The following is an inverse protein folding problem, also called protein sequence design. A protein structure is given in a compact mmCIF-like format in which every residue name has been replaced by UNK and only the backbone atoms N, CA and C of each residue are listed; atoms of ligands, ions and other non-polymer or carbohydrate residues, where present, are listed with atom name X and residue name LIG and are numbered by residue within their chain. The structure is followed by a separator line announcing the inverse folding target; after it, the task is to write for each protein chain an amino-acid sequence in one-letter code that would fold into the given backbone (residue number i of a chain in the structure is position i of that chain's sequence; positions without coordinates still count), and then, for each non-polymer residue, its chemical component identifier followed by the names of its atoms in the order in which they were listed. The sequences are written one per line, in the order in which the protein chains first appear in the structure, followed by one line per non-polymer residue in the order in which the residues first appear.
data_IF_743759472744
#
_entry.id   IF_743759472744
#
_cell.length_a   1.000
_cell.length_b   1.000
_cell.length_c   1.000
_cell.angle_alpha   90.00
_cell.angle_beta   90.00
_cell.angle_gamma   90.00
#
_symmetry.space_group_name_H-M   'P 1'
#
loop_
_entity.id
_entity.type
_entity.pdbx_description
1 polymer ?
#
# COMPACT_ATOMS: atom_id res chain seq x y z
N UNK A 1 3.76 7.34 1.83
CA UNK A 1 3.43 7.21 1.08
C UNK A 1 2.24 6.69 0.32
N UNK A 2 2.03 5.90 -0.73
CA UNK A 2 0.91 5.22 -1.59
C UNK A 2 1.56 3.56 -1.52
N UNK A 3 0.82 2.80 -0.22
CA UNK A 3 1.56 1.32 -0.61
C UNK A 3 3.19 1.26 0.50
N UNK A 4 2.94 1.86 1.75
CA UNK A 4 3.97 1.75 3.11
C UNK A 4 3.80 1.17 3.68
N UNK A 5 4.59 0.44 4.38
CA UNK A 5 4.20 -1.06 5.30
C UNK A 5 4.84 -0.33 6.56
N UNK A 6 4.00 -1.17 7.40
CA UNK A 6 4.53 -1.33 8.83
C UNK A 6 3.55 -2.21 9.73
N UNK A 7 2.94 -1.72 11.37
CA UNK A 7 2.82 -2.61 11.64
C UNK A 7 1.63 -1.65 12.62
N UNK A 8 0.60 -2.51 13.19
CA UNK A 8 0.11 -1.69 14.43
C UNK A 8 0.16 -2.54 15.48
N UNK A 9 0.23 -1.60 16.08
CA UNK A 9 1.32 -1.67 17.58
C UNK A 9 0.96 -1.06 18.41
N UNK A 10 0.22 -1.29 19.89
CA UNK A 10 -0.16 -0.42 21.15
C UNK A 10 -1.18 0.52 20.31
N UNK A 11 -1.85 0.04 19.76
CA UNK A 11 -3.04 1.08 19.30
C UNK A 11 -2.64 2.41 18.31
N UNK A 12 -1.37 1.97 17.90
CA UNK A 12 -0.61 3.65 16.99
C UNK A 12 -0.22 2.33 15.67
N UNK A 13 0.23 2.92 14.42
CA UNK A 13 0.80 2.99 13.19
C UNK A 13 2.09 2.98 13.59
N UNK A 14 2.93 2.28 13.12
CA UNK A 14 4.61 1.90 13.46
C UNK A 14 4.85 1.73 11.51
N UNK A 15 5.43 2.78 10.95
CA UNK A 15 6.20 2.24 9.79
C UNK A 15 7.50 1.37 10.11
N UNK A 16 7.81 0.36 9.00
CA UNK A 16 9.47 0.20 9.02
C UNK A 16 10.61 0.91 8.46
N UNK A 17 11.79 1.21 8.84
CA UNK A 17 12.07 2.02 8.52
C UNK A 17 12.23 3.67 8.77
N UNK A 18 12.87 4.28 8.05
CA UNK A 18 12.80 6.03 8.46
C UNK A 18 11.91 6.63 7.08
N UNK A 19 11.15 7.75 7.76
CA UNK A 19 11.40 8.72 7.04
C UNK A 19 12.08 10.69 6.98
N UNK A 20 12.30 11.29 5.91
CA UNK A 20 13.45 12.11 5.84
C UNK A 20 13.48 13.21 7.54
N UNK A 21 11.96 12.86 8.03
CA UNK A 21 12.12 14.05 9.57
C UNK A 21 12.19 13.11 10.60
N UNK A 22 12.80 11.50 10.71
CA UNK A 22 13.18 10.89 11.57
C UNK A 22 14.42 10.78 12.37
N UNK A 23 14.81 10.73 13.18
CA UNK A 23 16.48 10.37 14.05
C UNK A 23 16.28 9.32 14.50
N UNK A 24 15.61 8.72 14.10
CA UNK A 24 15.91 7.28 14.48
C UNK A 24 15.47 6.20 12.95
N UNK A 25 16.29 5.07 13.04
CA UNK A 25 16.54 4.17 12.12
C UNK A 25 15.65 2.86 12.78
N UNK A 26 14.30 2.65 12.73
CA UNK A 26 14.01 0.96 13.66
C UNK A 26 14.30 -0.18 12.61
N UNK A 27 15.50 -0.05 12.07
CA UNK A 27 15.67 -1.53 11.30
C UNK A 27 17.49 -1.53 11.04
N UNK A 28 17.82 -2.08 11.07
CA UNK A 28 19.19 -2.60 11.25
C UNK A 28 20.08 -2.42 10.19
N UNK A 29 19.32 -3.22 9.04
CA UNK A 29 19.90 -2.94 7.43
C UNK A 29 18.65 -3.10 6.65
N UNK A 30 18.95 -2.47 5.22
CA UNK A 30 17.70 -2.26 4.92
C UNK A 30 18.69 -2.86 3.06
N UNK A 31 18.12 -3.80 2.69
CA UNK A 31 18.92 -4.64 1.17
C UNK A 31 17.69 -4.53 0.09
N UNK A 32 18.63 -4.22 -1.20
CA UNK A 32 17.61 -4.46 -2.52
C UNK A 32 17.92 -5.21 -3.19
N UNK A 33 17.21 -5.82 -4.14
CA UNK A 33 17.51 -6.99 -4.91
C UNK A 33 16.80 -6.67 -6.21
N UNK A 34 17.18 -6.53 -7.25
CA UNK A 34 16.40 -6.51 -8.87
C UNK A 34 16.27 -7.86 -9.05
N UNK A 35 14.77 -8.14 -9.51
CA UNK A 35 14.59 -9.78 -9.90
C UNK A 35 14.84 -9.84 -11.35
N UNK A 36 13.90 -8.75 -11.69
CA UNK A 36 13.36 -8.87 -13.31
C UNK A 36 14.05 -7.08 -13.13
N UNK A 37 14.73 -7.04 -14.47
CA UNK A 37 14.16 -6.05 -15.54
C UNK A 37 14.02 -6.34 -17.02
N UNK A 38 13.08 -5.36 -17.23
CA UNK A 38 12.59 -5.91 -18.76
C UNK A 38 11.43 -4.73 -19.21
N UNK A 39 11.48 -4.74 -20.34
CA UNK A 39 9.95 -3.70 -20.87
C UNK A 39 8.97 -4.15 -20.45
N UNK A 40 8.28 -4.65 -20.28
CA UNK A 40 6.92 -5.57 -19.87
C UNK A 40 6.95 -4.81 -18.42
N UNK A 41 8.00 -6.01 -17.60
CA UNK A 41 7.64 -5.80 -16.04
C UNK A 41 9.33 -5.81 -15.20
N UNK A 42 9.26 -5.36 -14.14
CA UNK A 42 9.79 -4.92 -13.55
C UNK A 42 9.85 -5.65 -12.40
N UNK A 43 10.46 -6.74 -11.24
CA UNK A 43 10.65 -6.83 -10.37
C UNK A 43 11.70 -6.55 -9.54
N UNK A 44 11.54 -6.02 -8.28
CA UNK A 44 12.89 -5.83 -6.92
C UNK A 44 12.06 -6.12 -5.69
N UNK A 45 13.20 -6.25 -4.88
CA UNK A 45 12.60 -6.51 -3.30
C UNK A 45 13.57 -5.64 -2.35
N UNK A 46 12.74 -5.17 -1.63
CA UNK A 46 13.40 -4.37 -0.15
C UNK A 46 13.63 -5.67 0.81
N UNK A 47 14.37 -5.97 1.68
CA UNK A 47 14.80 -7.13 2.73
C UNK A 47 14.53 -6.16 4.02
N UNK A 48 13.89 -5.58 4.82
CA UNK A 48 14.15 -5.16 6.19
C UNK A 48 15.12 -6.37 7.16
N UNK A 49 15.62 -6.07 7.76
CA UNK A 49 16.78 -7.07 8.63
C UNK A 49 16.42 -6.38 9.83
N UNK A 50 16.30 -6.98 11.06
CA UNK A 50 16.31 -6.80 12.10
C UNK A 50 15.16 -5.11 12.47
N UNK A 51 14.26 -5.27 11.98
CA UNK A 51 12.78 -4.58 12.41
C UNK A 51 12.86 -4.16 13.70
N UNK A 52 12.70 -3.30 14.49
CA UNK A 52 12.82 -3.17 15.65
C UNK A 52 10.88 -2.50 15.92
N UNK A 53 10.24 -3.49 16.54
CA UNK A 53 8.82 -3.23 16.91
C UNK A 53 8.83 -3.27 18.42
N UNK A 54 8.67 -2.57 19.31
CA UNK A 54 8.78 -2.74 20.98
C UNK A 54 10.09 -3.27 21.50
N UNK A 55 9.96 -4.61 21.96
CA UNK A 55 10.86 -5.49 22.73
C UNK A 55 11.34 -6.50 21.25
N UNK A 56 10.31 -6.37 20.34
CA UNK A 56 10.38 -7.57 19.61
C UNK A 56 11.22 -6.89 18.36
N UNK A 57 11.98 -7.68 17.56
CA UNK A 57 12.44 -7.93 16.30
C UNK A 57 12.09 -8.93 15.09
N UNK A 58 12.10 -8.47 14.03
CA UNK A 58 11.79 -9.15 12.56
C UNK A 58 12.09 -8.91 11.57
N UNK A 59 12.24 -9.87 10.64
CA UNK A 59 13.06 -9.92 9.26
C UNK A 59 11.69 -9.88 8.52
N UNK A 60 11.31 -8.73 7.68
CA UNK A 60 10.17 -8.42 6.34
C UNK A 60 10.94 -8.45 4.98
N UNK A 61 10.42 -8.98 4.16
CA UNK A 61 10.50 -8.57 2.35
C UNK A 61 9.34 -8.15 2.28
N UNK A 62 9.22 -6.99 1.17
CA UNK A 62 8.09 -6.82 0.16
C UNK A 62 8.97 -6.68 -1.34
N UNK A 63 7.94 -7.90 -1.76
CA UNK A 63 8.99 -7.91 -3.28
C UNK A 63 7.37 -6.96 -3.87
N UNK A 64 8.21 -5.87 -5.09
CA UNK A 64 7.36 -4.83 -5.48
C UNK A 64 7.56 -5.55 -7.13
N UNK A 65 6.31 -5.57 -7.48
CA UNK A 65 5.85 -5.57 -9.05
C UNK A 65 5.04 -4.41 -9.49
N UNK A 66 6.14 -4.16 -10.66
CA UNK A 66 5.46 -2.90 -11.94
C UNK A 66 5.34 -3.49 -13.25
N UNK A 67 4.46 -2.94 -13.75
CA UNK A 67 3.92 -3.63 -15.22
C UNK A 67 3.75 -2.29 -15.89
N UNK A 68 4.52 -2.45 -17.14
CA UNK A 68 4.35 -1.22 -18.28
C UNK A 68 2.95 -1.20 -18.44
N UNK A 69 2.43 -0.10 -18.68
CA UNK A 69 0.84 0.89 -19.41
C UNK A 69 -0.05 0.61 -18.24
N UNK A 70 0.48 0.10 -16.44
CA UNK A 70 -0.84 0.03 -15.39
C UNK A 70 -0.10 1.45 -14.47
N UNK A 71 -1.13 1.68 -13.98
CA UNK A 71 -1.27 3.15 -12.84
C UNK A 71 -0.99 2.65 -11.40
N UNK A 72 -0.39 1.40 -11.29
CA UNK A 72 -0.16 1.30 -9.79
C UNK A 72 1.34 -0.05 -10.04
N UNK A 73 1.40 -0.71 -8.83
CA UNK A 73 2.10 -2.01 -8.92
C UNK A 73 1.46 -3.19 -7.22
N UNK A 74 1.99 -4.09 -7.75
CA UNK A 74 1.75 -5.02 -6.38
C UNK A 74 2.78 -5.53 -5.76
N UNK A 75 2.29 -5.14 -4.38
CA UNK A 75 3.28 -5.70 -3.13
C UNK A 75 3.40 -6.89 -2.26
N UNK A 76 4.37 -7.56 -2.73
CA UNK A 76 3.98 -9.23 -1.88
C UNK A 76 4.79 -9.18 -0.42
N UNK A 77 4.31 -8.92 0.79
CA UNK A 77 5.05 -8.92 2.37
C UNK A 77 4.59 -10.13 2.83
N UNK A 78 6.20 -10.27 2.90
CA UNK A 78 6.71 -11.44 3.81
C UNK A 78 7.78 -11.75 5.34
N UNK A 79 7.34 -12.41 6.24
CA UNK A 79 7.90 -12.53 7.16
C UNK A 79 8.79 -13.93 7.30
N UNK A 80 10.17 -13.83 7.86
CA UNK A 80 10.71 -15.46 8.07
C UNK A 80 10.22 -16.25 9.26
N UNK A 81 10.65 -15.17 10.48
CA UNK A 81 10.28 -16.56 11.47
C UNK A 81 8.73 -16.42 11.93
N UNK A 82 8.78 -15.43 12.71
CA UNK A 82 7.76 -14.34 13.21
C UNK A 82 7.54 -13.24 12.85
N UNK A 83 6.32 -12.50 13.06
CA UNK A 83 5.40 -11.73 12.11
C UNK A 83 4.59 -10.64 13.47
N UNK A 84 4.46 -9.78 13.45
CA UNK A 84 3.54 -9.09 13.64
C UNK A 84 1.90 -9.35 13.75
N UNK A 85 1.16 -9.17 14.57
CA UNK A 85 -0.26 -9.87 14.10
C UNK A 85 -0.88 -8.96 13.57
N UNK A 86 -0.66 -7.63 13.00
CA UNK A 86 -1.24 -7.11 12.17
C UNK A 86 -0.35 -6.08 11.94
N UNK A 87 -0.35 -5.81 10.31
CA UNK A 87 0.21 -5.21 9.10
C UNK A 87 -0.63 -3.67 9.25
N UNK A 88 0.18 -3.02 8.33
CA UNK A 88 -0.89 -1.92 7.90
C UNK A 88 0.17 -1.85 6.90
N UNK A 89 -0.56 -0.94 5.85
CA UNK A 89 -0.59 -0.72 4.66
C UNK A 89 -1.06 0.52 4.10
N UNK A 90 -0.17 1.62 4.02
CA UNK A 90 -0.79 3.06 4.16
C UNK A 90 -0.66 4.10 3.06
N UNK A 91 -1.79 4.79 3.08
CA UNK A 91 -1.84 5.69 2.13
C UNK A 91 -2.26 7.27 2.66
N UNK A 92 -1.05 8.07 2.12
CA UNK A 92 -0.97 9.32 2.26
C UNK A 92 -2.11 9.83 2.22
N UNK A 93 -2.40 10.94 3.84
CA UNK A 93 -3.55 12.06 3.37
C UNK A 93 -3.18 13.30 3.75
N UNK A 94 -2.03 13.39 4.09
CA UNK A 94 -1.92 15.15 3.85
C UNK A 94 -2.26 16.38 3.41
N UNK A 95 -2.29 16.16 1.69
CA UNK A 95 -3.07 16.95 1.46
C UNK A 95 -4.70 16.46 1.02
N UNK A 96 -4.97 15.38 1.20
CA UNK A 96 -6.38 15.39 1.02
C UNK A 96 -7.62 15.58 1.72
N UNK A 97 -8.66 16.61 1.28
CA UNK A 97 -9.84 17.38 2.65
C UNK A 97 -11.26 16.17 2.12
N UNK A 98 -11.37 15.77 1.16
CA UNK A 98 -12.43 14.99 1.04
C UNK A 98 -12.44 13.45 1.59
N UNK A 99 -13.87 13.24 2.05
CA UNK A 99 -14.26 11.63 2.75
C UNK A 99 -13.33 10.88 1.75
N UNK A 100 -12.62 9.83 2.37
CA UNK A 100 -12.51 8.59 1.75
C UNK A 100 -13.54 7.66 1.25
N UNK A 101 -13.45 7.04 -0.25
CA UNK A 101 -14.58 5.77 -0.39
C UNK A 101 -14.67 4.97 0.37
N UNK A 102 -16.09 4.67 0.80
CA UNK A 102 -16.09 3.65 1.32
C UNK A 102 -15.68 2.01 1.14
N UNK A 103 -15.12 1.52 2.10
CA UNK A 103 -14.33 0.44 1.52
C UNK A 103 -15.09 -0.41 1.52
N UNK A 104 -15.63 -0.71 0.52
CA UNK A 104 -17.01 -2.03 0.40
C UNK A 104 -15.85 -2.98 -0.68
N UNK A 105 -16.09 -4.45 -0.33
CA UNK A 105 -15.43 -5.62 -0.85
C UNK A 105 -16.02 -5.85 -2.44
N UNK A 106 -15.18 -6.16 -2.88
CA UNK A 106 -15.30 -6.47 -4.87
C UNK A 106 -14.51 -7.64 -5.10
N UNK A 107 -15.37 -8.73 -4.95
CA UNK A 107 -14.72 -10.21 -5.19
C UNK A 107 -14.04 -9.96 -3.72
N UNK A 108 -12.79 -10.94 -3.73
CA UNK A 108 -11.94 -11.05 -2.87
C UNK A 108 -11.05 -9.58 -2.07
N UNK A 109 -11.62 -8.75 -2.44
CA UNK A 109 -10.61 -7.25 -2.39
C UNK A 109 -11.57 -6.12 -1.77
N UNK A 110 -10.71 -5.49 -0.99
CA UNK A 110 -11.32 -4.19 -0.34
C UNK A 110 -10.15 -3.23 -1.04
N UNK A 111 -10.96 -2.16 -1.39
CA UNK A 111 -10.45 -0.44 -1.91
C UNK A 111 -10.29 0.14 -0.87
N UNK A 112 -9.37 0.89 -0.46
CA UNK A 112 -9.10 1.95 0.57
C UNK A 112 -8.61 3.15 -0.65
N UNK A 113 -9.70 4.00 -0.72
CA UNK A 113 -9.70 4.69 -1.88
C UNK A 113 -9.22 6.35 -1.46
N UNK A 114 -8.81 7.20 -2.10
CA UNK A 114 -8.96 8.90 -1.66
C UNK A 114 -8.87 9.60 -3.03
N UNK A 115 -9.79 10.52 -3.42
CA UNK A 115 -9.22 11.55 -4.80
C UNK A 115 -10.11 13.20 -4.12
N UNK A 116 -8.85 13.51 -4.52
CA UNK A 116 -8.87 15.99 -4.26
C UNK A 116 -7.65 15.63 -4.89
N UNK A 117 -7.76 16.97 -4.75
CA UNK A 117 -6.53 18.07 -5.20
C UNK A 117 -5.46 17.99 -4.31
N UNK A 118 -5.06 16.49 -4.24
CA UNK A 118 -3.70 16.28 -3.09
C UNK A 118 -2.65 15.73 -3.38
N UNK A 119 -2.22 16.60 -4.95
CA UNK A 119 -0.64 16.97 -5.30
C UNK A 119 -0.12 17.77 -4.26
N UNK A 120 1.21 17.94 -4.05
CA UNK A 120 1.77 18.84 -2.78
C UNK A 120 1.41 20.13 -2.96
N UNK A 121 1.26 20.70 -4.08
CA UNK A 121 0.61 22.40 -4.04
C UNK A 121 -0.95 22.20 -3.90
N UNK A 122 -1.78 21.44 -3.94
CA UNK A 122 -3.29 21.34 -4.02
C UNK A 122 -3.75 21.72 -5.51
N UNK A 123 -2.83 21.55 -6.42
CA UNK A 123 -3.14 22.13 -7.92
C UNK A 123 -3.74 21.17 -8.58
N UNK A 124 -3.63 20.08 -8.89
CA UNK A 124 -4.02 18.85 -9.61
C UNK A 124 -4.88 17.59 -9.19
N UNK A 125 -5.99 17.12 -9.55
CA UNK A 125 -6.28 15.92 -9.33
C UNK A 125 -5.54 14.43 -8.82
N UNK A 126 -6.19 14.22 -7.95
CA UNK A 126 -5.44 12.45 -7.75
C UNK A 126 -6.19 11.73 -7.43
N UNK A 127 -6.47 10.50 -7.61
CA UNK A 127 -7.02 9.42 -7.17
C UNK A 127 -5.87 8.64 -6.70
N UNK A 128 -6.08 8.51 -5.64
CA UNK A 128 -5.25 7.25 -4.79
C UNK A 128 -6.16 5.81 -4.04
N UNK A 129 -5.45 4.47 -4.12
CA UNK A 129 -5.99 3.62 -3.84
C UNK A 129 -4.89 2.35 -3.47
N UNK A 130 -4.91 1.63 -2.03
CA UNK A 130 -4.88 0.42 -1.91
C UNK A 130 -5.80 -0.24 -2.17
N UNK A 131 -5.25 -1.75 -2.41
CA UNK A 131 -6.60 -2.68 -2.60
C UNK A 131 -5.84 -3.79 -1.86
N UNK A 132 -6.83 -3.78 -0.83
CA UNK A 132 -6.02 -5.38 0.25
C UNK A 132 -6.83 -6.49 -0.11
N UNK A 133 -6.40 -7.90 0.58
CA UNK A 133 -7.30 -9.32 0.65
C UNK A 133 -8.62 -8.83 1.53
N UNK A 134 -9.70 -8.91 0.97
CA UNK A 134 -11.09 -8.74 2.23
C UNK A 134 -10.99 -9.90 3.22
N UNK A 135 -10.36 -10.41 3.39
CA UNK A 135 -10.57 -11.76 3.86
C UNK A 135 -8.82 -11.93 5.56
N UNK A 136 -8.73 -11.03 4.74
CA UNK A 136 -7.39 -10.66 5.92
C UNK A 136 -7.58 -8.98 6.72
N UNK A 137 -8.64 -7.96 5.59
CA UNK A 137 -9.21 -6.79 6.22
C UNK A 137 -9.83 -6.58 7.70
N UNK A 138 -9.19 -5.67 8.61
CA UNK A 138 -9.71 -5.45 9.95
C UNK A 138 -10.11 -4.34 9.81
N UNK A 139 -9.45 -3.06 9.60
CA UNK A 139 -10.02 -1.72 9.17
C UNK A 139 -9.11 -1.08 8.37
N UNK A 140 -9.79 0.10 8.38
CA UNK A 140 -8.70 1.47 8.18
C UNK A 140 -8.87 2.36 8.95
N UNK A 141 -7.87 2.50 10.09
CA UNK A 141 -7.01 3.57 10.61
C UNK A 141 -6.58 4.92 10.15
N UNK A 142 -7.50 6.05 10.68
CA UNK A 142 -6.57 7.14 10.14
C UNK A 142 -5.73 7.58 11.16
N UNK A 143 -4.04 8.34 11.20
CA UNK A 143 -3.29 8.60 11.71
C UNK A 143 -3.09 10.09 11.23
N UNK A 144 -3.59 10.87 12.63
CA UNK A 144 -3.27 12.44 12.09
C UNK A 144 -2.10 12.79 12.20
N UNK A 145 -1.68 14.59 12.31
CA UNK A 145 -0.64 15.03 12.49
C UNK A 145 0.51 14.77 13.13
N UNK A 146 -0.81 14.65 14.87
CA UNK A 146 0.14 14.38 15.98
C UNK A 146 0.48 12.96 16.32
N UNK A 147 0.44 12.08 15.16
CA UNK A 147 1.28 10.65 15.50
C UNK A 147 2.47 11.01 15.30
N UNK A 148 3.03 9.65 15.80
CA UNK A 148 4.86 10.32 16.20
C UNK A 148 5.20 9.25 14.74
N UNK A 149 4.94 8.29 14.67
CA UNK A 149 5.80 6.95 13.61
C UNK A 149 5.19 7.10 12.49
N UNK A 150 3.32 7.35 11.84
CA UNK A 150 3.16 7.36 10.55
C UNK A 150 2.05 8.26 10.82
N UNK A 151 2.33 9.46 10.43
CA UNK A 151 1.77 10.76 10.47
C UNK A 151 0.68 11.09 8.99
N UNK A 152 -0.33 11.82 8.91
CA UNK A 152 -1.34 12.41 7.81
C UNK A 152 -1.13 10.43 6.92
N UNK A 153 -1.64 9.41 7.26
CA UNK A 153 -2.24 8.77 6.36
C UNK A 153 -3.37 7.95 6.66
N UNK A 154 -3.76 7.17 5.90
CA UNK A 154 -4.80 5.93 5.88
C UNK A 154 -4.43 4.75 5.75
N UNK A 155 -4.58 4.22 7.20
CA UNK A 155 -3.47 2.98 7.12
C UNK A 155 -4.81 1.48 7.17
N UNK A 156 -4.17 0.62 6.25
CA UNK A 156 -5.40 -0.32 5.99
C UNK A 156 -4.73 -1.26 6.67
N UNK A 157 -5.69 -1.92 7.85
CA UNK A 157 -5.13 -3.06 8.76
C UNK A 157 -5.08 -4.63 8.40
N UNK A 158 -4.47 -5.11 8.68
CA UNK A 158 -4.44 -6.59 7.67
C UNK A 158 -4.15 -7.11 9.01
N UNK A 159 -4.83 -8.91 9.11
CA UNK A 159 -4.34 -10.02 9.74
C UNK A 159 -3.26 -10.68 9.45
N UNK A 160 -2.49 -10.86 10.12
CA UNK A 160 -1.34 -11.64 9.76
C UNK A 160 -1.13 -12.91 10.70
N UNK A 161 -2.00 -13.50 10.84
CA UNK A 161 -2.08 -15.05 11.80
C UNK A 161 -1.33 -15.89 10.94
N UNK A 162 -0.71 -16.01 9.99
CA UNK A 162 0.34 -16.82 9.25
C UNK A 162 1.65 -16.28 8.65
N UNK A 163 2.59 -17.24 9.01
CA UNK A 163 3.88 -16.45 7.93
C UNK A 163 3.74 -16.84 6.76
N UNK A 164 2.34 -16.53 5.70
CA UNK A 164 2.09 -16.71 4.55
C UNK A 164 2.34 -15.48 4.25
N UNK A 165 3.28 -15.00 2.87
CA UNK A 165 3.01 -14.06 2.41
C UNK A 165 1.51 -13.74 1.70
N UNK A 166 1.23 -11.74 1.81
CA UNK A 166 0.33 -11.15 1.43
C UNK A 166 0.24 -10.47 -0.17
N UNK A 167 -0.79 -10.26 -0.37
CA UNK A 167 -0.92 -9.41 -1.67
C UNK A 167 -1.48 -8.43 -1.55
N UNK A 168 -0.75 -6.89 -1.89
CA UNK A 168 -1.81 -5.82 -2.31
C UNK A 168 -1.39 -5.14 -3.34
N UNK A 169 -1.93 -4.29 -3.67
CA UNK A 169 -1.84 -3.44 -4.86
C UNK A 169 -2.02 -1.96 -4.53
N UNK A 170 -1.30 -1.17 -5.51
CA UNK A 170 -1.80 0.50 -5.19
C UNK A 170 -1.93 1.32 -6.83
N UNK A 171 -3.33 1.99 -7.01
CA UNK A 171 -3.44 2.31 -8.02
C UNK A 171 -3.40 3.75 -7.21
N UNK A 172 -3.04 4.85 -9.04
CA UNK A 172 -2.78 6.23 -8.60
C UNK A 172 -3.52 6.91 -9.84
N UNK A 173 -4.31 7.50 -10.12
CA UNK A 173 -5.35 8.45 -11.11
C UNK A 173 -4.75 9.72 -11.52
N UNK A 174 -4.04 10.63 -12.38
CA UNK A 174 -3.64 11.86 -12.33
C UNK A 174 -3.85 12.64 -13.15
N UNK A 175 -4.73 13.62 -12.69
CA UNK A 175 -5.78 14.56 -14.37
C UNK A 175 -4.66 15.14 -15.45
N UNK A 176 -3.03 15.32 -15.24
CA UNK A 176 -2.08 15.39 -15.75
C UNK A 176 -1.88 13.87 -17.07
N UNK A 177 -2.06 12.70 -16.56
CA UNK A 177 -2.16 11.52 -17.41
C UNK A 177 -3.29 11.68 -18.14
N UNK A 178 -3.96 11.39 -17.52
CA UNK A 178 -5.73 11.55 -18.01
C UNK A 178 -6.64 12.64 -17.94
N UNK A 179 -6.96 13.49 -18.52
CA UNK A 179 -7.95 14.50 -18.23
C UNK A 179 -9.65 13.61 -17.06
N UNK A 180 -9.59 12.61 -17.33
CA UNK A 180 -10.97 12.20 -16.93
C UNK A 180 -10.86 11.60 -15.02
N UNK A 181 -9.38 11.54 -15.08
CA UNK A 181 -8.85 11.50 -13.40
C UNK A 181 -9.29 13.05 -12.48
N UNK A 182 -9.42 13.78 -13.22
CA UNK A 182 -9.85 15.35 -13.14
C UNK A 182 -11.43 14.82 -12.56
N UNK A 183 -12.00 13.93 -12.53
CA UNK A 183 -13.67 13.16 -12.35
C UNK A 183 -13.67 12.29 -11.01
N UNK A 184 -14.45 12.81 -9.97
CA UNK A 184 -14.47 11.44 -8.90
C UNK A 184 -14.97 10.07 -9.43
N UNK A 185 -16.25 10.44 -10.13
CA UNK A 185 -16.54 8.75 -10.73
C UNK A 185 -16.23 8.53 -11.71
N UNK A 186 -15.57 8.91 -12.57
CA UNK A 186 -14.26 8.16 -13.49
C UNK A 186 -13.27 7.54 -12.91
N UNK A 187 -12.76 8.24 -11.98
CA UNK A 187 -11.86 7.31 -11.14
C UNK A 187 -12.12 6.03 -10.41
N UNK A 188 -13.42 6.51 -9.58
CA UNK A 188 -14.48 5.24 -9.01
C UNK A 188 -14.81 4.54 -10.12
N UNK A 189 -15.06 4.53 -10.88
CA UNK A 189 -15.19 3.33 -12.87
C UNK A 189 -13.74 2.93 -12.55
N UNK A 190 -12.99 3.65 -12.89
CA UNK A 190 -11.30 2.82 -12.93
C UNK A 190 -11.04 2.08 -11.84
N UNK A 191 -11.40 2.69 -11.09
CA UNK A 191 -10.66 1.29 -9.63
C UNK A 191 -11.37 0.03 -9.37
N UNK A 192 -13.18 0.22 -9.57
CA UNK A 192 -13.73 -0.73 -9.68
C UNK A 192 -13.26 -1.85 -11.08
N UNK A 193 -13.09 -0.98 -12.13
CA UNK A 193 -12.62 -1.98 -12.94
C UNK A 193 -11.47 -2.82 -13.16
N UNK A 194 -10.75 -1.89 -12.40
CA UNK A 194 -8.82 -2.48 -11.94
C UNK A 194 -8.86 -3.38 -10.70
N UNK A 195 -9.78 -3.58 -9.91
CA UNK A 195 -10.13 -4.47 -8.85
C UNK A 195 -10.39 -5.72 -9.55
N UNK A 196 -11.70 -5.30 -10.16
CA UNK A 196 -12.28 -6.38 -11.01
C UNK A 196 -11.03 -7.72 -11.95
N UNK A 197 -10.42 -6.91 -12.57
CA UNK A 197 -8.91 -7.31 -13.24
C UNK A 197 -8.29 -8.13 -12.08
N UNK A 198 -8.13 -7.90 -11.15
CA UNK A 198 -7.57 -8.58 -10.17
C UNK A 198 -7.88 -10.04 -9.51
N UNK A 199 -9.18 -9.91 -9.46
CA UNK A 199 -9.91 -10.55 -8.82
C UNK A 199 -10.14 -11.77 -9.73
N UNK A 200 -10.41 -11.44 -10.99
CA UNK A 200 -10.38 -12.22 -11.90
C UNK A 200 -9.40 -12.52 -13.16
N UNK A 201 -8.02 -13.03 -12.67
CA UNK A 201 -7.25 -12.80 -13.70
C UNK A 201 -7.46 -13.99 -14.88
N UNK A 202 -6.97 -13.35 -16.17
CA UNK A 202 -7.00 -13.95 -17.36
C UNK A 202 -5.97 -15.03 -17.08
N UNK A 203 -6.26 -16.53 -16.78
CA UNK A 203 -5.34 -17.75 -16.93
C UNK A 203 -5.02 -18.40 -18.53
N UNK A 204 -3.77 -18.01 -19.40
CA UNK A 204 -3.21 -18.30 -20.10
C UNK A 204 -3.01 -20.22 -20.34
N UNK A 205 -3.77 -21.16 -20.72
CA UNK A 205 -3.18 -22.59 -20.61
C UNK A 205 -2.46 -22.77 -22.56
N UNK A 206 -1.43 -23.37 -22.09
CA UNK A 206 -0.74 -23.62 -22.89
C UNK A 206 -1.18 -25.17 -23.45
N UNK A 207 -1.56 -25.44 -24.51
CA UNK A 207 -2.17 -27.14 -25.48
C UNK A 207 -0.61 -27.50 -26.21
#
# INVERSE_FOLDING_TARGET
GLGGIGAWYNGEARRIGVTLNDSTNNVAKTDYKLIVEGPVRSIFEINYNEWQLGEATFNASNKITIWAGQYGFKGEVAFEENAPDTIIVGLVNSNNNQPMFPAEPIGDWIPVATHDKQTYDNEYWLGMALIVPANKFLSCEESGPESQSVSTSFNALIENNSNTPFHYYTLSGWELTDDGFAKRDFFEEFLQKEVKKIDEPVILSWR
#
